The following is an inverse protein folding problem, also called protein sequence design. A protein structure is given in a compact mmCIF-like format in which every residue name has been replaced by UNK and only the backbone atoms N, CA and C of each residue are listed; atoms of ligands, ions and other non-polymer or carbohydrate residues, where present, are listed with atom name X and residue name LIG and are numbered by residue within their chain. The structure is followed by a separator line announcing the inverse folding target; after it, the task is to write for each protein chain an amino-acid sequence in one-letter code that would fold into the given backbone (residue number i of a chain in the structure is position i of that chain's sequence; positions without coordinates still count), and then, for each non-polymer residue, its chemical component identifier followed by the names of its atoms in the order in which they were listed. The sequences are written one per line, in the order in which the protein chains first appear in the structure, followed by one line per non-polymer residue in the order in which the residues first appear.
data_IF_427558914805
#
_entry.id   IF_427558914805
#
_cell.length_a   1.000
_cell.length_b   1.000
_cell.length_c   1.000
_cell.angle_alpha   90.00
_cell.angle_beta   90.00
_cell.angle_gamma   90.00
#
_symmetry.space_group_name_H-M   'P 1'
#
loop_
_entity.id
_entity.type
_entity.pdbx_description
1 polymer ?
#
# COMPACT_ATOMS: atom_id res chain seq x y z
N UNK A 1 40.28 -27.69 -48.62
CA UNK A 1 40.03 -26.76 -47.28
C UNK A 1 38.71 -26.58 -47.10
N UNK A 2 38.36 -26.16 -47.78
CA UNK A 2 36.56 -25.76 -47.78
C UNK A 2 35.80 -27.23 -46.73
N UNK A 3 36.13 -28.13 -46.97
CA UNK A 3 35.39 -29.29 -46.39
C UNK A 3 35.94 -29.48 -45.13
N UNK A 4 36.71 -29.26 -44.69
CA UNK A 4 38.01 -29.50 -43.36
C UNK A 4 37.12 -28.35 -42.33
N UNK A 5 37.46 -27.40 -42.61
CA UNK A 5 36.43 -26.24 -42.28
C UNK A 5 35.15 -26.26 -41.79
N UNK A 6 34.43 -27.02 -42.78
CA UNK A 6 33.08 -27.09 -42.55
C UNK A 6 33.06 -28.12 -41.47
N UNK A 7 33.75 -29.29 -41.25
CA UNK A 7 34.10 -30.40 -40.56
C UNK A 7 34.41 -29.62 -39.46
N UNK A 8 35.67 -29.50 -39.02
CA UNK A 8 36.07 -28.33 -38.23
C UNK A 8 34.39 -27.32 -37.35
N UNK A 9 34.15 -27.20 -38.17
CA UNK A 9 33.08 -25.99 -37.15
C UNK A 9 31.62 -26.82 -37.22
N UNK A 10 31.30 -27.99 -37.79
CA UNK A 10 30.48 -29.09 -37.54
C UNK A 10 30.69 -29.72 -35.77
N UNK A 11 31.78 -30.35 -35.91
CA UNK A 11 32.62 -31.06 -34.56
C UNK A 11 32.54 -29.93 -33.77
N UNK A 12 32.54 -27.82 -33.91
CA UNK A 12 32.56 -27.58 -32.86
C UNK A 12 31.47 -27.10 -32.25
N UNK A 13 30.40 -26.93 -33.15
CA UNK A 13 29.09 -27.37 -33.15
C UNK A 13 28.18 -28.17 -32.02
N UNK A 14 28.65 -29.57 -32.70
CA UNK A 14 28.49 -30.52 -31.87
C UNK A 14 29.33 -30.36 -30.37
N UNK A 15 29.95 -30.35 -30.20
CA UNK A 15 30.52 -30.03 -28.87
C UNK A 15 30.23 -29.27 -27.70
N UNK A 16 29.33 -28.42 -28.45
CA UNK A 16 28.58 -27.14 -27.62
C UNK A 16 27.60 -27.77 -27.25
N UNK A 17 27.10 -28.81 -28.00
CA UNK A 17 25.15 -29.51 -27.74
C UNK A 17 25.17 -30.18 -26.14
N UNK A 18 26.26 -30.48 -25.36
CA UNK A 18 26.27 -31.06 -24.34
C UNK A 18 26.26 -29.65 -23.09
N UNK A 19 26.56 -28.51 -23.53
CA UNK A 19 26.58 -27.90 -22.96
C UNK A 19 25.26 -27.14 -22.97
N UNK A 20 24.68 -26.49 -24.13
CA UNK A 20 23.66 -25.99 -24.17
C UNK A 20 21.85 -27.35 -23.79
N UNK A 21 22.38 -28.81 -23.83
CA UNK A 21 21.15 -29.65 -22.80
C UNK A 21 21.10 -29.18 -21.54
N UNK A 22 22.60 -29.53 -21.08
CA UNK A 22 23.17 -29.19 -19.90
C UNK A 22 22.34 -27.73 -19.14
N UNK A 23 22.69 -26.33 -19.77
CA UNK A 23 22.51 -25.32 -19.64
C UNK A 23 20.69 -25.27 -19.74
N UNK A 24 20.12 -26.12 -21.14
CA UNK A 24 18.02 -25.94 -20.95
C UNK A 24 17.79 -26.54 -19.56
N UNK A 25 18.45 -27.61 -18.76
CA UNK A 25 18.00 -28.73 -18.13
C UNK A 25 18.02 -27.43 -16.66
N UNK A 26 19.03 -27.10 -16.43
CA UNK A 26 19.10 -26.11 -15.27
C UNK A 26 18.19 -25.09 -15.06
N UNK A 27 17.88 -24.78 -16.37
CA UNK A 27 16.94 -23.63 -16.73
C UNK A 27 15.72 -24.08 -16.71
N UNK A 28 15.07 -25.16 -16.88
CA UNK A 28 13.87 -25.89 -16.50
C UNK A 28 14.07 -26.25 -14.99
N UNK A 29 14.74 -26.96 -14.58
CA UNK A 29 14.99 -26.92 -13.01
C UNK A 29 14.48 -25.46 -12.00
N UNK A 30 15.34 -24.46 -12.79
CA UNK A 30 14.84 -23.54 -12.33
C UNK A 30 13.57 -22.42 -11.96
N UNK A 31 13.30 -22.74 -13.75
CA UNK A 31 12.20 -22.49 -13.48
C UNK A 31 10.58 -23.43 -12.94
N UNK A 32 10.71 -24.50 -12.47
CA UNK A 32 9.68 -25.51 -11.87
C UNK A 32 9.65 -25.22 -10.27
N UNK A 33 10.80 -24.74 -9.80
CA UNK A 33 11.47 -24.46 -8.48
C UNK A 33 10.57 -22.70 -8.20
N UNK A 34 10.62 -21.88 -9.33
CA UNK A 34 10.48 -20.57 -9.52
C UNK A 34 8.78 -20.77 -9.60
N UNK A 35 8.08 -21.67 -9.90
CA UNK A 35 6.76 -21.86 -10.70
C UNK A 35 5.93 -22.70 -9.38
N UNK A 36 7.15 -23.51 -8.34
CA UNK A 36 6.13 -24.12 -6.78
C UNK A 36 6.32 -22.85 -5.93
N UNK A 37 7.45 -21.80 -6.15
CA UNK A 37 7.79 -20.75 -4.64
C UNK A 37 6.20 -19.79 -5.67
N UNK A 38 5.65 -19.34 -6.71
CA UNK A 38 5.02 -18.63 -7.14
C UNK A 38 3.31 -19.40 -6.58
N UNK A 39 3.37 -20.62 -7.08
CA UNK A 39 2.20 -20.83 -6.40
C UNK A 39 2.19 -20.90 -4.85
N UNK A 40 3.06 -20.98 -3.97
CA UNK A 40 3.25 -21.25 -2.23
C UNK A 40 2.99 -19.71 -2.23
N UNK A 41 3.73 -18.63 -2.95
CA UNK A 41 3.10 -17.62 -2.15
C UNK A 41 1.75 -16.91 -2.75
N UNK A 42 1.35 -17.52 -3.97
CA UNK A 42 -0.16 -17.28 -4.77
C UNK A 42 -1.40 -17.88 -3.53
N UNK A 43 -1.22 -19.16 -2.52
CA UNK A 43 -1.95 -19.70 -1.86
C UNK A 43 -1.56 -18.75 -0.66
N UNK A 44 -0.27 -18.56 0.15
CA UNK A 44 -0.25 -17.53 0.99
C UNK A 44 -0.60 -16.10 1.03
N UNK A 45 -0.77 -15.55 0.08
CA UNK A 45 -1.71 -14.18 -0.32
C UNK A 45 -3.21 -14.61 -0.40
N UNK A 46 -3.48 -15.99 -1.42
CA UNK A 46 -5.35 -15.90 -0.76
C UNK A 46 -5.73 -16.66 0.33
N UNK A 47 -4.97 -17.29 1.13
CA UNK A 47 -5.03 -16.85 2.72
C UNK A 47 -4.96 -16.01 3.16
N UNK A 48 -4.72 -15.50 3.64
CA UNK A 48 -4.46 -13.98 3.80
C UNK A 48 -5.69 -12.92 3.62
N UNK A 49 -6.29 -13.18 2.47
CA UNK A 49 -7.03 -12.38 1.89
C UNK A 49 -8.47 -13.06 2.60
N UNK A 50 -8.84 -14.31 2.20
CA UNK A 50 -9.46 -14.87 3.14
C UNK A 50 -9.82 -14.81 4.66
N UNK A 51 -8.70 -14.71 5.41
CA UNK A 51 -8.46 -14.12 6.56
C UNK A 51 -8.70 -12.61 7.35
N UNK A 52 -8.26 -11.97 6.19
CA UNK A 52 -8.55 -10.72 6.10
C UNK A 52 -9.93 -9.80 6.23
N UNK A 53 -10.97 -10.89 5.77
CA UNK A 53 -11.74 -10.93 5.64
C UNK A 53 -12.50 -9.43 4.84
N UNK A 54 -14.18 -9.36 4.43
CA UNK A 54 -14.15 -8.09 3.52
C UNK A 54 -14.58 -7.09 4.08
N UNK A 55 -14.09 -7.16 6.01
CA UNK A 55 -14.22 -5.53 6.44
C UNK A 55 -12.56 -4.99 6.56
N UNK A 56 -12.60 -3.65 5.63
CA UNK A 56 -11.74 -2.76 5.99
C UNK A 56 -11.51 -2.23 7.08
N UNK A 57 -10.31 -2.14 7.96
CA UNK A 57 -10.91 -1.48 9.72
C UNK A 57 -11.11 -0.39 9.70
N UNK A 58 -10.82 0.07 8.91
CA UNK A 58 -12.24 1.83 8.56
C UNK A 58 -13.27 1.61 8.91
N UNK A 59 -14.02 0.62 8.02
CA UNK A 59 -15.59 0.32 7.93
C UNK A 59 -15.79 0.27 9.74
N UNK A 60 -15.28 -0.91 10.38
CA UNK A 60 -15.42 -1.49 11.18
C UNK A 60 -15.34 -0.44 12.33
N UNK A 61 -14.29 0.82 12.54
CA UNK A 61 -13.74 1.66 13.17
C UNK A 61 -15.52 2.59 13.02
N UNK A 62 -16.00 2.95 12.10
CA UNK A 62 -17.12 4.19 11.43
C UNK A 62 -18.22 3.03 12.24
N UNK A 63 -18.90 1.68 11.62
CA UNK A 63 -19.72 1.04 12.54
C UNK A 63 -19.55 1.34 13.89
N UNK A 64 -18.39 1.06 15.00
CA UNK A 64 -18.13 0.99 16.10
C UNK A 64 -18.87 2.28 16.71
N UNK A 65 -18.08 3.09 16.35
CA UNK A 65 -18.60 4.42 16.48
C UNK A 65 -20.03 5.30 16.32
N UNK A 66 -21.00 4.75 15.17
CA UNK A 66 -22.39 4.59 15.10
C UNK A 66 -22.88 3.42 15.93
N UNK A 67 -22.44 2.37 16.38
CA UNK A 67 -22.70 1.66 17.60
C UNK A 67 -22.95 2.19 18.85
N UNK A 68 -21.98 3.09 18.89
CA UNK A 68 -21.63 3.71 20.22
C UNK A 68 -22.75 4.99 20.61
N UNK A 69 -22.45 5.72 19.60
CA UNK A 69 -23.56 6.41 19.47
C UNK A 69 -25.01 6.22 19.39
N UNK A 70 -25.70 5.61 18.73
CA UNK A 70 -26.78 4.66 18.66
C UNK A 70 -27.37 4.30 20.23
N UNK A 71 -26.50 3.70 21.39
CA UNK A 71 -26.36 3.26 22.94
C UNK A 71 -26.39 5.03 23.60
N UNK A 72 -25.69 5.73 23.02
CA UNK A 72 -25.98 7.50 23.72
C UNK A 72 -27.06 7.50 23.63
N UNK A 73 -27.68 7.64 22.59
CA UNK A 73 -29.29 8.19 22.37
C UNK A 73 -29.89 7.21 23.06
N UNK A 74 -29.85 5.80 22.70
CA UNK A 74 -30.86 4.67 23.69
C UNK A 74 -30.74 5.69 25.52
N UNK A 75 -29.57 5.81 25.34
CA UNK A 75 -29.42 6.05 26.99
C UNK A 75 -30.19 7.27 27.39
N UNK A 76 -29.86 8.26 26.58
CA UNK A 76 -29.94 9.62 26.80
C UNK A 76 -31.91 9.69 26.50
N UNK A 77 -32.56 9.06 25.36
CA UNK A 77 -33.99 8.55 25.73
C UNK A 77 -34.89 7.96 27.20
N UNK A 78 -33.98 7.06 26.99
CA UNK A 78 -34.06 6.12 28.34
C UNK A 78 -34.28 7.30 29.87
N UNK A 79 -33.34 8.34 29.64
CA UNK A 79 -33.04 9.35 30.72
C UNK A 79 -34.55 10.62 30.71
N UNK A 80 -34.58 10.93 29.73
CA UNK A 80 -35.78 11.56 29.12
C UNK A 80 -37.27 10.70 29.57
N UNK A 81 -37.38 9.76 29.32
CA UNK A 81 -38.72 9.64 29.59
C UNK A 81 -38.57 9.19 31.30
N UNK A 82 -37.83 8.49 31.86
CA UNK A 82 -37.74 9.12 32.97
C UNK A 82 -38.13 10.58 33.98
N UNK A 83 -37.62 10.92 32.99
CA UNK A 83 -37.48 12.48 33.60
C UNK A 83 -39.27 13.05 33.55
N UNK A 84 -39.62 12.82 32.34
CA UNK A 84 -41.24 12.78 32.14
C UNK A 84 -42.01 12.17 32.98
N UNK A 85 -41.87 11.18 33.23
CA UNK A 85 -42.43 10.33 34.42
C UNK A 85 -43.39 9.52 33.86
N UNK A 86 -42.90 9.04 32.17
CA UNK A 86 -43.59 8.21 31.27
C UNK A 86 -43.15 6.52 31.35
N UNK A 87 -42.04 6.26 31.98
CA UNK A 87 -41.89 4.71 32.69
C UNK A 87 -40.79 4.50 33.59
N UNK A 88 -41.13 3.50 34.27
CA UNK A 88 -40.44 2.40 35.43
C UNK A 88 -39.98 3.40 36.27
N UNK A 89 -40.07 2.39 37.70
CA UNK A 89 -39.74 2.30 39.11
C UNK A 89 -38.39 2.86 38.87
N UNK A 90 -37.45 3.95 40.27
CA UNK A 90 -36.43 3.95 40.00
C UNK A 90 -35.13 2.67 39.71
N UNK A 91 -35.28 2.18 40.51
CA UNK A 91 -34.74 0.63 40.27
C UNK A 91 -34.63 0.38 38.98
N UNK A 92 -35.58 0.46 38.02
CA UNK A 92 -35.43 -0.30 36.69
C UNK A 92 -34.71 0.56 36.00
N UNK A 93 -35.04 1.53 36.18
CA UNK A 93 -34.34 2.99 35.32
C UNK A 93 -32.66 2.21 35.48
N UNK A 94 -32.23 2.57 36.31
CA UNK A 94 -30.96 2.59 36.97
C UNK A 94 -30.49 1.79 36.07
N UNK A 95 -30.55 0.55 36.62
CA UNK A 95 -30.36 -0.67 35.53
C UNK A 95 -29.81 -0.91 34.33
N UNK A 96 -31.13 -0.02 33.56
CA UNK A 96 -31.22 0.05 32.05
C UNK A 96 -30.14 0.86 31.55
N UNK A 97 -30.35 2.00 32.39
CA UNK A 97 -28.83 3.45 31.86
C UNK A 97 -27.81 2.91 32.39
N UNK A 98 -27.60 2.36 33.48
CA UNK A 98 -26.40 2.11 33.53
C UNK A 98 -25.76 0.69 32.83
N UNK A 99 -26.15 -0.10 32.11
CA UNK A 99 -26.29 -0.83 31.26
C UNK A 99 -25.83 -0.18 29.89
N UNK A 100 -26.64 0.63 29.39
CA UNK A 100 -26.54 1.35 28.16
C UNK A 100 -25.40 2.29 28.00
N UNK A 101 -25.19 3.03 29.57
CA UNK A 101 -23.36 3.83 29.29
C UNK A 101 -22.49 3.02 29.75
N UNK A 102 -22.46 1.65 30.09
CA UNK A 102 -21.91 0.53 30.31
C UNK A 102 -20.91 0.60 28.62
N UNK A 103 -22.10 -0.18 28.16
CA UNK A 103 -21.50 -0.19 26.78
C UNK A 103 -21.27 0.54 25.89
N UNK A 104 -21.86 1.64 25.75
CA UNK A 104 -21.31 3.04 25.46
C UNK A 104 -20.17 3.03 25.48
N UNK A 105 -19.93 3.46 26.49
CA UNK A 105 -18.11 3.75 27.39
C UNK A 105 -17.42 2.61 26.42
N UNK A 106 -17.95 1.29 26.69
CA UNK A 106 -16.74 0.06 26.20
C UNK A 106 -16.70 0.84 24.91
N UNK A 107 -17.31 1.00 23.70
CA UNK A 107 -17.54 1.15 22.47
C UNK A 107 -16.57 2.12 22.14
N UNK A 108 -17.15 3.47 22.74
CA UNK A 108 -16.05 4.18 22.13
C UNK A 108 -14.80 4.02 23.14
N UNK A 109 -14.54 3.72 24.01
CA UNK A 109 -13.16 3.61 24.10
C UNK A 109 -12.18 2.23 23.37
N UNK A 110 -12.76 1.28 22.67
CA UNK A 110 -12.53 0.65 21.62
C UNK A 110 -12.67 1.02 20.15
N UNK A 111 -13.10 2.07 19.73
CA UNK A 111 -13.31 2.93 18.74
C UNK A 111 -12.17 4.06 18.88
N UNK A 112 -11.71 4.08 20.06
CA UNK A 112 -10.87 5.45 20.47
C UNK A 112 -9.19 4.66 20.19
N UNK A 113 -9.23 3.30 20.62
CA UNK A 113 -8.04 2.43 20.48
C UNK A 113 -7.67 2.01 19.17
N UNK A 114 -8.85 1.67 18.32
CA UNK A 114 -8.86 1.35 17.27
C UNK A 114 -8.32 2.75 16.05
N UNK A 115 -9.12 3.78 16.08
CA UNK A 115 -8.72 4.77 15.73
C UNK A 115 -7.17 5.39 16.67
N UNK A 116 -6.50 5.36 17.45
CA UNK A 116 -4.74 5.00 17.61
C UNK A 116 -4.34 4.22 16.68
N UNK A 117 -4.68 3.42 16.79
CA UNK A 117 -3.96 2.15 16.11
C UNK A 117 -3.65 1.87 14.49
N UNK A 118 -5.12 2.43 14.30
CA UNK A 118 -5.00 3.37 12.28
C UNK A 118 -4.05 4.34 11.94
N UNK A 119 -3.91 5.70 13.45
CA UNK A 119 -3.41 6.60 12.98
C UNK A 119 -1.94 6.01 12.78
N UNK A 120 -1.32 5.41 13.90
CA UNK A 120 -0.13 4.45 14.06
C UNK A 120 0.35 3.71 13.13
N UNK A 121 -0.74 2.99 12.37
CA UNK A 121 -0.11 2.73 11.06
C UNK A 121 -0.28 3.45 9.72
N UNK A 122 -1.11 4.31 9.81
CA UNK A 122 -0.33 5.50 8.35
C UNK A 122 1.15 6.62 9.02
N UNK A 123 1.03 6.53 10.26
CA UNK A 123 2.32 7.46 10.90
C UNK A 123 3.54 6.37 10.06
N UNK A 124 3.74 4.89 10.31
CA UNK A 124 4.83 4.04 10.08
C UNK A 124 4.79 4.29 8.55
N UNK A 125 4.24 4.60 7.77
CA UNK A 125 4.78 4.65 6.43
C UNK A 125 4.76 5.77 6.18
N UNK A 126 4.66 6.74 7.18
CA UNK A 126 5.62 8.18 6.71
C UNK A 126 6.45 8.12 6.38
N UNK A 127 7.48 7.94 5.24
CA UNK A 127 9.05 8.49 4.59
C UNK A 127 9.12 9.70 5.98
N UNK A 128 10.17 10.00 7.03
CA UNK A 128 10.58 10.81 7.61
C UNK A 128 11.01 12.33 6.45
N UNK A 129 10.03 12.97 6.12
CA UNK A 129 10.62 13.86 5.40
C UNK A 129 10.91 14.90 6.77
N UNK A 130 12.24 14.89 7.13
CA UNK A 130 12.62 15.56 8.35
C UNK A 130 12.79 16.95 8.04
N UNK A 131 11.57 17.71 7.83
CA UNK A 131 11.38 19.44 8.08
C UNK A 131 11.27 19.51 9.51
N UNK A 132 12.50 19.78 9.78
CA UNK A 132 12.88 20.11 11.29
C UNK A 132 12.26 21.82 11.33
N UNK A 133 10.76 22.02 11.74
CA UNK A 133 10.34 23.45 11.95
C UNK A 133 10.93 23.49 13.13
N UNK A 134 12.04 24.84 12.82
CA UNK A 134 12.35 25.83 14.20
C UNK A 134 11.32 26.79 14.06
N UNK A 135 10.49 26.62 15.54
CA UNK A 135 10.24 27.30 16.10
C UNK A 135 10.67 28.45 15.86
N UNK A 136 10.35 29.83 15.57
CA UNK A 136 10.89 31.13 15.27
C UNK A 136 9.75 32.16 15.03
N UNK A 137 8.85 32.88 16.07
CA UNK A 137 8.24 34.34 15.55
C UNK A 137 8.93 35.33 15.30
N UNK A 138 8.47 35.96 14.41
CA UNK A 138 8.77 37.38 13.80
C UNK A 138 10.15 37.18 12.60
N UNK A 139 9.61 37.84 11.99
CA UNK A 139 10.38 38.98 10.86
C UNK A 139 10.84 37.71 9.74
N UNK A 140 10.62 39.50 8.19
CA UNK A 140 10.78 39.18 7.09
C UNK A 140 12.07 38.56 6.76
N UNK A 141 12.44 37.92 5.53
CA UNK A 141 13.95 37.19 4.49
C UNK A 141 14.37 38.76 4.05
N UNK A 142 15.56 38.17 3.84
CA UNK A 142 15.94 38.82 2.44
C UNK A 142 17.02 37.77 2.25
N UNK A 143 17.15 37.64 0.77
CA UNK A 143 18.05 36.37 0.79
C UNK A 143 19.09 36.09 -0.01
N UNK A 144 19.74 35.48 -0.25
CA UNK A 144 21.25 35.03 -0.55
C UNK A 144 21.47 33.77 -1.07
N UNK A 145 22.55 33.42 -1.70
CA UNK A 145 22.30 32.61 -3.10
C UNK A 145 21.97 31.54 -3.55
N UNK A 146 21.67 30.75 -4.69
CA UNK A 146 21.61 28.79 -5.40
C UNK A 146 23.06 28.69 -5.30
N UNK A 147 23.32 27.41 -5.02
CA UNK A 147 24.82 26.93 -5.34
C UNK A 147 24.27 26.39 -6.97
N UNK A 148 25.56 26.88 -7.64
CA UNK A 148 25.54 26.45 -8.87
C UNK A 148 25.75 25.16 -9.77
N UNK A 149 25.05 24.33 -9.65
CA UNK A 149 25.51 23.06 -10.37
C UNK A 149 26.30 23.44 -12.22
N UNK A 150 26.88 22.70 -12.55
CA UNK A 150 28.11 23.15 -13.62
C UNK A 150 27.17 23.24 -15.26
N UNK A 151 27.30 23.95 -15.41
CA UNK A 151 27.13 24.21 -17.58
C UNK A 151 28.51 23.57 -17.53
N UNK A 152 28.07 22.77 -18.73
CA UNK A 152 28.77 22.03 -19.33
C UNK A 152 29.74 23.12 -21.17
N UNK A 153 30.92 23.48 -20.98
CA UNK A 153 31.54 24.26 -21.72
C UNK A 153 30.73 24.08 -23.29
N UNK A 154 30.37 25.26 -23.45
CA UNK A 154 29.89 25.30 -25.47
C UNK A 154 31.18 24.93 -26.52
N UNK A 155 30.75 24.15 -27.24
CA UNK A 155 31.61 23.61 -28.34
C UNK A 155 30.80 23.93 -29.74
N UNK A 156 31.00 24.68 -30.83
CA UNK A 156 30.69 25.12 -31.62
C UNK A 156 30.31 23.68 -33.06
N UNK A 157 28.92 23.18 -32.70
CA UNK A 157 28.72 22.35 -33.92
C UNK A 157 27.45 23.25 -35.02
N UNK A 158 27.27 23.08 -35.88
CA UNK A 158 26.63 23.91 -36.88
C UNK A 158 25.04 23.45 -37.26
N UNK A 159 24.10 24.22 -36.75
CA UNK A 159 22.87 24.02 -37.04
C UNK A 159 22.53 23.48 -38.26
N UNK A 160 21.73 22.28 -38.56
CA UNK A 160 21.53 21.86 -39.65
C UNK A 160 19.84 21.44 -38.68
N UNK A 161 18.70 22.11 -39.31
CA UNK A 161 17.20 21.56 -38.74
C UNK A 161 17.16 20.27 -38.75
N UNK A 162 16.99 19.32 -38.20
CA UNK A 162 16.29 17.83 -38.42
C UNK A 162 14.97 18.16 -38.20
N UNK A 163 14.32 18.23 -39.16
CA UNK A 163 12.87 17.35 -38.43
C UNK A 163 12.61 16.15 -38.57
N UNK A 164 12.60 15.29 -37.42
CA UNK A 164 12.87 13.40 -37.57
C UNK A 164 11.16 13.53 -36.93
N UNK A 165 10.46 12.57 -36.92
CA UNK A 165 9.03 11.81 -36.61
C UNK A 165 9.64 11.15 -35.04
N UNK A 166 9.37 11.10 -34.02
CA UNK A 166 9.83 9.66 -33.17
C UNK A 166 9.09 8.92 -33.58
N UNK A 167 9.43 7.33 -33.57
CA UNK A 167 8.78 6.31 -33.50
C UNK A 167 7.78 6.17 -32.29
N UNK A 168 6.26 5.45 -32.92
CA UNK A 168 5.92 5.33 -31.84
C UNK A 168 5.78 4.38 -31.29
N UNK A 169 5.43 4.06 -30.26
CA UNK A 169 5.72 2.91 -28.69
C UNK A 169 4.12 1.90 -29.42
N UNK A 170 4.60 0.03 -29.52
CA UNK A 170 3.45 -0.46 -30.18
C UNK A 170 2.82 -1.65 -28.71
N UNK A 171 2.11 -0.56 -27.76
CA UNK A 171 2.04 -1.21 -26.22
C UNK A 171 0.96 -1.02 -25.87
N UNK A 172 -0.38 -0.21 -26.81
CA UNK A 172 -1.43 0.14 -26.44
C UNK A 172 -2.72 0.14 -27.14
N UNK A 173 -3.19 -1.19 -27.48
CA UNK A 173 -4.20 -2.06 -27.35
C UNK A 173 -4.10 -3.30 -27.70
N UNK A 174 -4.95 -3.63 -26.79
CA UNK A 174 -5.74 -5.23 -27.10
C UNK A 174 -7.00 -4.91 -25.65
N UNK A 175 -8.67 -4.46 -26.72
CA UNK A 175 -9.37 -4.80 -26.23
C UNK A 175 -9.72 -6.21 -26.65
N UNK A 176 -10.27 -6.81 -25.61
CA UNK A 176 -11.27 -8.53 -25.74
C UNK A 176 -11.98 -7.95 -24.71
#
# INVERSE_FOLDING_TARGET
MLIASNQSLAEFNLNKEPELISAKERLCEMYDEAEKLYKSVTEKVNTIKQHKGNMNPETILALLQTAASETEEESDKSAEQFLSGDTKDLEGFVDEFLKHRKDMHLRKAKADKMAELLSRRNSSYRPLNDNIQHVTAGFSQPGYPQSFYFQPTSMPYPNVPINMPMPGNPFINRHF
#
